data_IF_448778748780
#
_entry.id   IF_448778748780
#
_cell.length_a   1.000
_cell.length_b   1.000
_cell.length_c   1.000
_cell.angle_alpha   90.00
_cell.angle_beta   90.00
_cell.angle_gamma   90.00
#
_symmetry.space_group_name_H-M   'P 1'
#
loop_
_entity.id
_entity.type
_entity.pdbx_description
1 polymer ?
#
# COMPACT_ATOMS: atom_id res chain seq x y z
N UNK A 1 14.33 -1.99 -12.68
CA UNK A 1 15.17 -1.67 -13.30
C UNK A 1 14.99 -0.22 -13.95
N UNK A 2 14.24 -0.27 -15.17
CA UNK A 2 13.88 1.12 -15.61
C UNK A 2 14.13 2.55 -14.49
N UNK A 3 13.31 2.37 -13.47
CA UNK A 3 13.36 3.45 -12.42
C UNK A 3 14.46 3.65 -12.13
N UNK A 4 15.07 2.51 -11.62
CA UNK A 4 16.75 2.70 -11.08
C UNK A 4 17.61 3.15 -11.81
N UNK A 5 17.78 2.59 -13.29
CA UNK A 5 18.19 3.20 -14.43
C UNK A 5 18.02 4.96 -14.14
N UNK A 6 17.11 5.42 -14.60
CA UNK A 6 16.82 6.74 -14.28
C UNK A 6 17.39 7.38 -12.92
N UNK A 7 16.96 7.17 -11.68
CA UNK A 7 17.77 7.55 -11.24
C UNK A 7 19.04 7.75 -11.02
N UNK A 8 19.88 6.46 -11.39
CA UNK A 8 21.30 6.59 -11.27
C UNK A 8 21.80 7.52 -12.68
N UNK A 9 20.93 8.06 -13.51
CA UNK A 9 21.08 8.75 -14.96
C UNK A 9 21.11 10.00 -13.74
N UNK A 10 20.38 10.52 -13.63
CA UNK A 10 19.41 11.95 -12.51
C UNK A 10 21.25 12.32 -11.46
N UNK A 11 21.83 11.26 -10.94
CA UNK A 11 22.68 11.83 -9.90
C UNK A 11 24.09 11.79 -11.09
N UNK A 12 23.71 11.32 -12.45
CA UNK A 12 24.75 11.70 -13.37
C UNK A 12 24.44 12.94 -13.82
N UNK A 13 23.42 13.43 -14.12
CA UNK A 13 23.34 14.67 -14.29
C UNK A 13 23.63 16.31 -13.27
N UNK A 14 23.18 15.38 -12.19
CA UNK A 14 23.57 16.45 -11.38
C UNK A 14 24.74 16.67 -10.74
N UNK A 15 25.69 15.50 -10.81
CA UNK A 15 27.30 15.43 -10.76
C UNK A 15 27.92 16.73 -12.31
N UNK A 16 27.14 16.36 -13.17
CA UNK A 16 27.65 17.57 -14.59
C UNK A 16 27.09 18.71 -14.42
N UNK A 17 25.63 18.88 -14.05
CA UNK A 17 25.33 20.75 -13.30
C UNK A 17 26.73 21.16 -12.75
N UNK A 18 26.24 20.57 -11.77
CA UNK A 18 27.77 21.34 -10.60
C UNK A 18 29.14 21.12 -11.53
N UNK A 19 29.39 21.26 -12.47
CA UNK A 19 30.84 20.94 -13.02
C UNK A 19 30.90 22.23 -14.12
N UNK A 20 30.19 23.37 -13.96
CA UNK A 20 30.38 24.33 -14.77
C UNK A 20 31.18 25.14 -14.70
N UNK A 21 31.88 25.60 -15.36
CA UNK A 21 32.93 26.79 -15.30
C UNK A 21 33.39 28.25 -15.84
N UNK A 22 32.79 29.31 -15.23
CA UNK A 22 32.90 30.75 -16.04
C UNK A 22 31.28 30.39 -16.74
N UNK A 23 31.69 30.86 -18.07
CA UNK A 23 31.03 31.09 -18.83
C UNK A 23 29.97 29.76 -19.64
N UNK A 24 30.91 28.99 -19.34
CA UNK A 24 30.20 27.74 -20.22
C UNK A 24 30.42 26.09 -19.30
N UNK A 25 29.50 25.09 -19.08
CA UNK A 25 29.27 24.38 -18.78
C UNK A 25 29.91 23.12 -20.08
N UNK A 26 30.79 22.64 -19.69
CA UNK A 26 31.12 21.21 -21.01
C UNK A 26 30.99 20.06 -20.86
N UNK A 27 29.53 19.48 -19.57
CA UNK A 27 29.52 18.82 -19.21
C UNK A 27 27.84 18.51 -20.10
N UNK A 28 27.55 19.54 -20.88
CA UNK A 28 26.08 19.52 -22.01
C UNK A 28 25.65 18.17 -22.40
N UNK A 29 26.86 17.90 -23.01
CA UNK A 29 26.36 16.32 -24.26
C UNK A 29 26.34 15.25 -23.05
N UNK A 30 26.79 14.98 -21.68
CA UNK A 30 26.34 14.33 -20.70
C UNK A 30 25.21 14.20 -20.52
N UNK A 31 24.66 15.20 -19.98
CA UNK A 31 23.73 15.99 -19.26
C UNK A 31 22.22 15.49 -20.56
N UNK A 32 22.63 16.36 -21.74
CA UNK A 32 21.81 15.78 -22.91
C UNK A 32 21.35 14.32 -22.97
N UNK A 33 22.61 13.16 -23.06
CA UNK A 33 22.05 11.75 -23.10
C UNK A 33 21.71 11.19 -22.23
N UNK A 34 22.16 11.50 -20.97
CA UNK A 34 21.23 10.65 -19.66
C UNK A 34 19.83 11.21 -19.36
N UNK A 35 19.74 12.47 -20.11
CA UNK A 35 18.03 12.87 -19.89
C UNK A 35 17.30 12.23 -21.26
N UNK A 36 17.83 12.30 -22.16
CA UNK A 36 17.02 11.69 -23.50
C UNK A 36 16.86 10.27 -23.21
N UNK A 37 18.13 9.49 -22.44
CA UNK A 37 17.84 8.45 -22.50
C UNK A 37 16.78 8.02 -21.42
N UNK A 38 16.86 8.83 -20.12
CA UNK A 38 15.83 8.32 -19.13
C UNK A 38 14.26 8.92 -19.93
N UNK A 39 13.98 9.78 -20.49
CA UNK A 39 12.72 10.28 -20.98
C UNK A 39 12.25 9.11 -21.89
N UNK A 40 13.29 8.43 -22.84
CA UNK A 40 13.22 7.33 -23.58
C UNK A 40 12.18 6.25 -23.28
N UNK A 41 13.31 5.81 -22.12
CA UNK A 41 13.48 4.77 -20.96
C UNK A 41 11.72 4.72 -20.63
N UNK A 42 11.43 6.02 -20.01
CA UNK A 42 9.97 5.95 -19.04
C UNK A 42 9.18 6.07 -19.93
N UNK A 43 9.41 6.63 -21.39
CA UNK A 43 8.30 6.90 -22.45
C UNK A 43 7.72 5.80 -23.05
N UNK A 44 8.47 4.51 -22.85
CA UNK A 44 8.89 2.91 -23.33
C UNK A 44 7.78 2.19 -22.24
N UNK A 45 8.26 2.30 -20.96
CA UNK A 45 8.07 1.61 -19.55
C UNK A 45 6.92 1.92 -19.36
N UNK A 46 6.40 3.28 -19.27
CA UNK A 46 5.23 3.35 -18.51
C UNK A 46 3.80 2.81 -19.65
N UNK A 47 3.71 3.04 -20.67
CA UNK A 47 2.48 2.85 -21.20
C UNK A 47 2.65 1.00 -21.17
N UNK A 48 3.46 -0.03 -21.50
CA UNK A 48 4.06 -1.05 -20.94
C UNK A 48 3.63 -1.55 -20.06
N UNK A 49 3.36 -1.02 -18.93
CA UNK A 49 3.30 -0.96 -17.62
C UNK A 49 1.97 -1.21 -17.61
N UNK A 50 1.50 -0.24 -18.18
CA UNK A 50 0.00 0.35 -17.98
C UNK A 50 -1.07 -0.88 -18.74
N UNK A 51 -0.45 -1.07 -20.20
CA UNK A 51 -1.13 -2.16 -21.07
C UNK A 51 -1.23 -3.43 -20.54
N UNK A 52 -0.19 -3.90 -20.30
CA UNK A 52 -0.15 -5.53 -20.42
C UNK A 52 0.50 -6.09 -18.90
N UNK A 53 0.01 -5.07 -17.65
CA UNK A 53 0.22 -5.39 -16.48
C UNK A 53 -1.04 -4.87 -15.66
N UNK A 54 -1.55 -3.69 -15.49
CA UNK A 54 -2.04 -2.60 -14.62
C UNK A 54 -3.64 -3.45 -15.55
N UNK A 55 -3.46 -2.98 -16.86
CA UNK A 55 -4.71 -2.54 -17.35
C UNK A 55 -5.52 -4.22 -17.20
N UNK A 56 -5.06 -5.14 -17.12
CA UNK A 56 -5.26 -6.94 -17.02
C UNK A 56 -4.87 -7.20 -15.43
N UNK A 57 -4.81 -6.75 -14.57
CA UNK A 57 -5.01 -6.86 -13.29
C UNK A 57 -6.20 -7.63 -12.67
N UNK A 58 -6.13 -8.75 -12.01
CA UNK A 58 -7.40 -9.45 -11.11
C UNK A 58 -7.11 -9.03 -9.83
N UNK A 59 -7.91 -9.03 -9.38
CA UNK A 59 -7.60 -9.12 -7.57
C UNK A 59 -8.20 -10.63 -6.98
N UNK A 60 -7.52 -11.39 -6.40
CA UNK A 60 -8.00 -12.33 -5.91
C UNK A 60 -8.94 -12.30 -4.47
N UNK A 61 -10.20 -11.91 -5.15
CA UNK A 61 -11.38 -11.53 -3.87
C UNK A 61 -11.29 -12.71 -3.22
N UNK A 62 -10.92 -13.94 -2.80
CA UNK A 62 -10.79 -15.16 -1.85
C UNK A 62 -9.90 -14.88 -1.01
N UNK A 63 -8.86 -14.42 -1.56
CA UNK A 63 -7.46 -14.52 -0.52
C UNK A 63 -7.79 -13.16 0.02
N UNK A 64 -8.18 -11.86 -0.50
CA UNK A 64 -8.09 -10.87 0.29
C UNK A 64 -9.56 -10.89 1.44
N UNK A 65 -11.03 -11.28 0.94
CA UNK A 65 -11.91 -12.06 1.94
C UNK A 65 -11.25 -12.85 3.48
N UNK A 66 -10.42 -13.79 2.97
CA UNK A 66 -10.17 -14.69 3.98
C UNK A 66 -8.92 -13.99 4.51
N UNK A 67 -7.94 -13.00 4.32
CA UNK A 67 -7.20 -12.21 5.38
C UNK A 67 -7.42 -11.15 5.57
N UNK A 68 -8.89 -10.96 5.45
CA UNK A 68 -9.70 -9.43 6.01
C UNK A 68 -10.59 -9.58 7.11
N UNK A 69 -11.26 -11.14 6.77
CA UNK A 69 -11.82 -11.64 8.09
C UNK A 69 -11.13 -11.76 9.24
N UNK A 70 -9.71 -12.35 8.94
CA UNK A 70 -8.56 -12.75 9.84
C UNK A 70 -7.96 -11.21 10.49
N UNK A 71 -8.26 -10.06 10.14
CA UNK A 71 -7.44 -8.89 10.46
C UNK A 71 -7.61 -8.77 11.77
N UNK A 72 -6.61 -8.54 12.68
CA UNK A 72 -6.81 -7.64 13.95
C UNK A 72 -7.08 -6.62 13.60
N UNK A 73 -7.09 -6.01 12.85
CA UNK A 73 -7.09 -4.49 12.96
C UNK A 73 -9.05 -4.38 12.67
N UNK A 74 -9.82 -5.08 12.46
CA UNK A 74 -11.16 -5.12 12.56
C UNK A 74 -11.69 -4.71 13.92
N UNK A 75 -10.95 -5.40 15.19
CA UNK A 75 -11.81 -5.32 16.46
C UNK A 75 -11.27 -3.72 16.81
N UNK A 76 -10.48 -2.79 16.10
CA UNK A 76 -11.02 -1.22 16.48
C UNK A 76 -12.37 -0.59 16.59
N UNK A 77 -12.92 -1.21 15.95
CA UNK A 77 -14.52 -0.96 15.70
C UNK A 77 -15.21 -1.30 16.74
N UNK A 78 -14.77 -2.00 17.27
CA UNK A 78 -15.30 -2.45 18.91
C UNK A 78 -14.79 -1.30 20.08
N UNK A 79 -13.74 -0.78 20.02
CA UNK A 79 -13.48 0.02 21.24
C UNK A 79 -14.20 0.54 22.04
N UNK A 80 -15.04 1.31 20.74
CA UNK A 80 -16.01 2.32 21.33
C UNK A 80 -17.36 1.64 22.30
N UNK A 81 -17.41 0.37 21.93
CA UNK A 81 -18.85 -0.45 22.76
C UNK A 81 -18.02 -1.47 24.16
N UNK A 82 -16.86 -1.97 23.71
CA UNK A 82 -16.33 -3.33 24.69
C UNK A 82 -15.21 -2.78 25.04
N UNK A 83 -14.34 -0.99 25.00
CA UNK A 83 -13.21 -0.91 25.13
C UNK A 83 -11.49 -1.37 24.63
N UNK A 84 -11.15 -0.79 25.12
CA UNK A 84 -9.56 -1.09 23.87
C UNK A 84 -9.12 -2.18 24.49
N UNK A 85 -8.96 -2.88 25.81
CA UNK A 85 -8.90 -4.13 26.88
C UNK A 85 -8.89 -5.00 26.17
N UNK A 86 -10.80 -4.94 25.98
CA UNK A 86 -11.15 -6.50 25.81
C UNK A 86 -11.42 -6.72 24.68
N UNK A 87 -11.15 -5.61 23.22
CA UNK A 87 -11.02 -5.40 22.04
C UNK A 87 -9.42 -6.16 21.59
N UNK A 88 -8.65 -5.73 22.28
CA UNK A 88 -7.42 -5.90 22.09
C UNK A 88 -6.95 -7.47 23.01
N UNK A 89 -8.11 -8.47 23.75
CA UNK A 89 -8.20 -9.87 24.09
C UNK A 89 -8.64 -10.49 22.78
N UNK A 90 -9.50 -10.38 22.60
CA UNK A 90 -10.03 -10.44 21.20
C UNK A 90 -9.32 -10.90 20.06
N UNK A 91 -8.95 -9.63 19.85
CA UNK A 91 -7.57 -10.02 18.20
C UNK A 91 -6.62 -10.66 18.74
N UNK A 92 -6.02 -10.73 19.92
CA UNK A 92 -4.49 -11.75 20.25
C UNK A 92 -5.53 -13.15 20.15
N UNK A 93 -6.79 -13.69 20.66
CA UNK A 93 -7.00 -14.93 20.42
C UNK A 93 -7.63 -15.29 19.23
N UNK A 94 -7.81 -14.30 18.60
CA UNK A 94 -7.76 -15.00 16.64
C UNK A 94 -6.68 -14.84 16.07
N UNK A 95 -6.08 -14.25 16.01
CA UNK A 95 -4.55 -14.85 15.73
C UNK A 95 -4.26 -15.68 15.99
N UNK A 96 -4.03 -16.02 17.20
CA UNK A 96 -3.73 -17.42 18.30
C UNK A 96 -4.07 -18.56 17.55
N UNK A 97 -5.94 -18.62 17.30
CA UNK A 97 -6.49 -19.64 17.08
C UNK A 97 -6.50 -19.98 15.44
N UNK A 98 -5.78 -18.71 14.65
CA UNK A 98 -6.35 -18.21 12.99
C UNK A 98 -8.23 -18.23 12.57
N UNK A 99 -8.60 -17.51 13.85
CA UNK A 99 -10.03 -17.54 13.36
C UNK A 99 -10.51 -16.37 13.07
N UNK A 100 -11.82 -16.54 12.11
CA UNK A 100 -12.67 -14.70 11.95
C UNK A 100 -12.62 -14.31 13.20
N UNK A 101 -12.25 -12.77 13.10
CA UNK A 101 -12.46 -11.99 14.27
C UNK A 101 -14.06 -12.07 14.64
N UNK A 102 -15.20 -11.87 14.23
CA UNK A 102 -16.41 -11.97 14.37
C UNK A 102 -16.66 -12.99 15.19
N UNK A 103 -16.05 -14.08 14.63
CA UNK A 103 -16.71 -15.34 15.70
C UNK A 103 -16.06 -15.28 16.84
N UNK A 104 -14.93 -14.65 17.28
CA UNK A 104 -14.02 -14.42 18.49
C UNK A 104 -14.75 -13.44 19.29
N UNK A 105 -15.29 -12.72 18.25
CA UNK A 105 -15.43 -11.15 19.23
C UNK A 105 -17.62 -11.69 19.67
N UNK A 106 -18.58 -12.56 19.03
CA UNK A 106 -19.24 -13.94 19.29
C UNK A 106 -18.97 -14.25 20.62
N UNK A 107 -18.23 -14.51 20.74
CA UNK A 107 -17.96 -15.40 22.23
C UNK A 107 -17.77 -14.94 23.08
N UNK A 108 -16.76 -13.66 23.27
CA UNK A 108 -16.22 -13.19 24.11
C UNK A 108 -17.31 -12.03 24.54
N UNK A 109 -18.06 -11.25 23.88
CA UNK A 109 -19.10 -10.28 23.63
C UNK A 109 -20.70 -10.80 23.96
N UNK A 110 -21.37 -9.91 24.42
CA UNK A 110 -22.45 -9.57 24.70
C UNK A 110 -23.50 -8.84 23.56
N UNK A 111 -22.61 -9.14 22.39
CA UNK A 111 -23.42 -8.19 21.34
C UNK A 111 -23.44 -9.40 20.32
N UNK A 112 -24.88 -9.05 19.27
CA UNK A 112 -25.44 -10.24 18.68
C UNK A 112 -24.79 -10.02 17.10
N UNK A 113 -24.88 -11.25 16.85
CA UNK A 113 -23.64 -11.43 15.48
C UNK A 113 -24.10 -10.36 14.79
N UNK A 114 -25.57 -9.66 14.39
CA UNK A 114 -25.92 -9.11 13.41
C UNK A 114 -25.75 -7.85 13.59
N UNK A 115 -25.46 -7.28 14.89
CA UNK A 115 -24.72 -5.99 15.35
C UNK A 115 -23.38 -6.43 15.12
N UNK A 116 -22.64 -7.31 15.18
CA UNK A 116 -21.22 -7.47 15.22
C UNK A 116 -20.75 -7.18 13.44
N UNK A 117 -21.86 -7.84 12.58
CA UNK A 117 -21.39 -7.54 11.20
C UNK A 117 -21.80 -6.21 10.37
N UNK A 118 -22.34 -5.42 11.44
CA UNK A 118 -22.42 -4.25 11.26
C UNK A 118 -21.42 -3.08 11.53
N UNK A 119 -20.80 -3.15 12.99
CA UNK A 119 -19.78 -2.94 13.57
C UNK A 119 -18.09 -3.30 12.80
N UNK A 120 -17.99 -4.50 12.54
CA UNK A 120 -17.14 -5.06 12.23
C UNK A 120 -16.66 -4.97 10.57
N UNK A 121 -17.75 -4.16 9.86
CA UNK A 121 -18.02 -4.35 8.18
C UNK A 121 -16.38 -3.78 7.98
N UNK A 122 -15.38 -3.66 7.24
CA UNK A 122 -14.62 -3.35 6.84
C UNK A 122 -14.13 -1.90 5.85
N UNK A 123 -15.67 -1.81 5.17
CA UNK A 123 -16.09 -0.45 4.54
C UNK A 123 -16.02 0.47 5.82
N UNK A 124 -16.14 0.69 7.05
CA UNK A 124 -16.66 1.48 7.82
C UNK A 124 -15.22 1.98 8.12
N UNK A 125 -14.31 1.21 8.50
CA UNK A 125 -12.99 1.56 8.77
C UNK A 125 -12.48 2.53 7.26
N UNK A 126 -12.64 2.13 6.29
CA UNK A 126 -12.21 3.54 5.18
C UNK A 126 -12.44 4.82 5.23
N UNK A 127 -13.24 4.81 6.61
CA UNK A 127 -13.67 6.74 6.46
C UNK A 127 -13.29 7.22 7.56
N UNK A 128 -13.07 8.37 7.51
CA UNK A 128 -12.49 9.60 9.04
C UNK A 128 -13.16 8.77 9.72
N UNK A 129 -14.53 9.00 10.23
CA UNK A 129 -15.14 8.70 11.61
C UNK A 129 -16.03 7.47 11.63
N UNK A 130 -14.77 6.58 12.50
CA UNK A 130 -15.17 5.89 13.31
C UNK A 130 -14.96 5.60 14.63
#
# INVERSE_FOLDING_TARGET
>A
MACADVIGNDVSISVAVQSGNFQLNVMLPLIAYNLLKSINLMGNAMPLLAKKCIKTFKVNTKNVEENLNRNPILVTALNSRIGYKKAAEIAKKAYKEKRPIIDVAEEMTTIERKELESLLDPKNLTKPYF
#
